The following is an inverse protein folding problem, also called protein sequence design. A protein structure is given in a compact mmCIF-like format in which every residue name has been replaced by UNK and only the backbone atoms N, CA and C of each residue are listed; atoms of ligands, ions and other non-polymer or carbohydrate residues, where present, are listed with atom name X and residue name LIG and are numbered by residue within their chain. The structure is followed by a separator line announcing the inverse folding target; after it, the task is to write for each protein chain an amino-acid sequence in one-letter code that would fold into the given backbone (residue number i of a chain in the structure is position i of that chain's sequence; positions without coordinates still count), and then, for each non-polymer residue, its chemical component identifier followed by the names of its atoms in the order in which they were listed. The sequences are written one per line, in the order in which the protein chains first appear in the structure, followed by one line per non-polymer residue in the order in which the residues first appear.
data_IF_207152050539
#
_entry.id   IF_207152050539
#
_cell.length_a   1.000
_cell.length_b   1.000
_cell.length_c   1.000
_cell.angle_alpha   90.00
_cell.angle_beta   90.00
_cell.angle_gamma   90.00
#
_symmetry.space_group_name_H-M   'P 1'
#
loop_
_entity.id
_entity.type
_entity.pdbx_description
1 polymer ?
#
# COMPACT_ATOMS: atom_id res chain seq x y z
N UNK A 1 17.60 -1.23 32.29
CA UNK A 1 16.84 -1.71 31.03
C UNK A 1 15.92 -0.96 30.60
N UNK A 2 15.76 -0.78 29.37
CA UNK A 2 15.30 0.73 28.81
C UNK A 2 13.98 0.19 28.15
N UNK A 3 12.70 0.57 28.60
CA UNK A 3 11.70 0.78 28.05
C UNK A 3 11.40 1.96 27.31
N UNK A 4 12.22 1.47 26.14
CA UNK A 4 11.98 2.71 24.98
C UNK A 4 11.07 1.63 24.21
N UNK A 5 9.76 2.55 23.86
CA UNK A 5 8.65 1.99 22.86
C UNK A 5 9.87 1.11 21.84
N UNK A 6 9.09 -0.30 20.95
CA UNK A 6 9.57 -1.13 20.43
C UNK A 6 9.33 -0.22 19.28
N UNK A 7 9.90 -0.04 18.56
CA UNK A 7 10.08 1.06 17.40
C UNK A 7 9.53 0.10 16.03
N UNK A 8 8.94 -0.79 15.97
CA UNK A 8 8.44 -1.54 15.13
C UNK A 8 8.78 -2.63 14.22
N UNK A 9 8.40 -3.73 13.34
CA UNK A 9 9.38 -3.65 11.67
C UNK A 9 9.67 -2.70 11.39
N UNK A 10 10.80 -3.00 10.35
CA UNK A 10 10.98 -2.27 9.63
C UNK A 10 9.69 -2.60 8.22
N UNK A 11 9.54 -1.46 7.83
CA UNK A 11 8.40 -0.87 6.51
C UNK A 11 9.00 -1.09 5.45
N UNK A 12 8.67 -1.34 4.10
CA UNK A 12 8.53 -0.83 2.60
C UNK A 12 7.44 -0.42 2.16
N UNK A 13 6.90 1.13 2.11
CA UNK A 13 5.63 1.95 1.52
C UNK A 13 5.80 1.82 0.63
N UNK A 14 5.13 1.61 -0.79
CA UNK A 14 4.74 1.99 -1.98
C UNK A 14 3.64 3.31 -2.17
N UNK A 15 4.34 4.33 -2.33
CA UNK A 15 3.11 5.29 -3.27
C UNK A 15 2.60 5.16 -4.62
N UNK A 16 1.22 4.23 -4.92
CA UNK A 16 1.17 4.05 -6.31
C UNK A 16 0.86 5.42 -6.61
N UNK A 17 0.40 5.88 -8.04
CA UNK A 17 -0.34 6.68 -8.55
C UNK A 17 0.67 8.26 -9.04
N UNK A 18 -0.20 9.13 -9.63
CA UNK A 18 0.27 10.18 -10.11
C UNK A 18 1.97 10.71 -9.77
N UNK A 19 1.74 10.81 -8.29
CA UNK A 19 2.87 11.00 -7.32
C UNK A 19 3.57 9.95 -6.93
N UNK A 20 3.99 8.88 -7.45
CA UNK A 20 4.69 7.86 -7.36
C UNK A 20 5.72 7.92 -6.22
N UNK A 21 5.97 7.06 -5.37
CA UNK A 21 7.10 7.02 -4.63
C UNK A 21 7.23 5.93 -3.57
N UNK A 22 7.91 5.52 -2.89
CA UNK A 22 8.43 4.76 -2.10
C UNK A 22 9.24 4.84 -0.77
N UNK A 23 8.78 5.02 0.96
CA UNK A 23 9.55 4.78 1.50
C UNK A 23 9.47 3.66 2.48
N UNK A 24 11.26 3.69 2.98
CA UNK A 24 11.34 2.47 3.57
C UNK A 24 11.75 3.09 5.11
N UNK A 25 10.81 2.62 6.22
CA UNK A 25 11.25 3.17 7.87
C UNK A 25 12.12 1.95 8.52
N UNK A 26 13.50 1.59 8.79
CA UNK A 26 14.06 1.17 8.79
C UNK A 26 14.47 1.49 10.84
N UNK A 27 15.30 0.78 11.78
CA UNK A 27 15.08 0.85 13.33
C UNK A 27 17.10 1.29 13.12
N UNK A 28 16.96 2.35 13.46
CA UNK A 28 18.78 2.53 13.35
C UNK A 28 19.02 2.99 14.64
N UNK A 29 20.02 3.14 15.31
CA UNK A 29 20.81 3.73 16.72
C UNK A 29 20.93 5.25 16.97
N UNK A 30 20.27 6.15 17.46
CA UNK A 30 20.64 7.43 17.75
C UNK A 30 22.27 7.68 17.87
N UNK A 31 22.53 8.39 17.61
CA UNK A 31 24.27 8.76 18.03
C UNK A 31 24.05 9.53 19.37
N UNK A 32 25.02 8.63 20.33
CA UNK A 32 25.01 9.37 21.68
C UNK A 32 25.26 8.60 22.67
N UNK A 33 25.08 8.99 23.85
CA UNK A 33 25.75 7.68 25.02
C UNK A 33 24.83 6.91 25.72
N UNK A 34 22.90 6.83 24.97
CA UNK A 34 22.14 6.29 25.77
C UNK A 34 21.49 5.80 24.49
N UNK A 35 21.45 5.29 23.25
CA UNK A 35 20.54 5.11 21.86
C UNK A 35 20.43 4.06 22.30
N UNK A 36 18.25 4.05 22.24
CA UNK A 36 17.23 3.40 21.79
C UNK A 36 17.61 3.20 20.67
N UNK A 37 16.61 2.01 19.89
CA UNK A 37 16.05 2.12 18.40
C UNK A 37 15.65 3.04 18.11
N UNK A 38 15.49 4.20 17.09
CA UNK A 38 14.99 5.02 16.17
C UNK A 38 14.26 4.45 15.17
N UNK A 39 13.31 4.77 14.61
CA UNK A 39 12.49 4.38 13.17
C UNK A 39 13.51 5.96 12.51
N UNK A 40 13.82 5.10 11.15
CA UNK A 40 14.71 6.39 10.07
C UNK A 40 13.72 6.15 8.72
N UNK A 41 13.35 7.04 8.10
CA UNK A 41 12.13 7.22 6.74
C UNK A 41 13.50 7.46 5.78
N UNK A 42 14.00 6.28 4.64
CA UNK A 42 14.21 6.86 3.51
C UNK A 42 13.18 7.16 2.66
N UNK A 43 13.33 8.01 1.99
CA UNK A 43 12.43 8.73 1.00
C UNK A 43 12.69 8.57 -0.52
N UNK A 44 12.19 7.71 -1.57
CA UNK A 44 12.17 8.03 -2.42
C UNK A 44 10.68 8.68 -3.41
N UNK A 45 11.31 9.85 -4.45
CA UNK A 45 10.23 10.21 -4.82
C UNK A 45 10.47 9.91 -6.49
N UNK A 46 9.25 9.62 -7.50
CA UNK A 46 9.08 9.15 -8.75
C UNK A 46 8.87 10.15 -9.28
N UNK A 47 8.32 11.16 -9.00
CA UNK A 47 7.70 12.59 -9.51
C UNK A 47 9.20 13.13 -9.95
N UNK A 48 10.37 13.16 -9.53
CA UNK A 48 11.48 13.84 -10.05
C UNK A 48 11.79 13.29 -10.86
N UNK A 49 11.44 12.11 -11.59
CA UNK A 49 11.86 11.19 -12.20
C UNK A 49 11.38 11.76 -13.73
N UNK A 50 10.29 13.09 -13.57
CA UNK A 50 9.20 13.81 -14.66
C UNK A 50 8.17 12.83 -15.13
N UNK A 51 7.69 14.05 -16.05
CA UNK A 51 5.99 13.33 -15.77
C UNK A 51 5.48 12.12 -16.23
N UNK A 52 4.76 10.98 -15.57
CA UNK A 52 4.28 10.09 -15.73
C UNK A 52 3.16 10.19 -17.08
N UNK A 53 3.22 9.61 -17.99
CA UNK A 53 2.53 9.36 -19.15
C UNK A 53 1.04 9.08 -18.82
N UNK A 54 -0.39 9.27 -18.26
CA UNK A 54 -1.60 8.76 -18.51
C UNK A 54 -1.71 7.32 -18.98
N UNK A 55 -2.11 6.70 -18.03
CA UNK A 55 -2.87 5.09 -18.08
C UNK A 55 -3.22 4.59 -19.37
N UNK A 56 -3.85 5.10 -19.88
CA UNK A 56 -4.53 4.67 -21.14
C UNK A 56 -3.24 4.66 -22.68
N UNK A 57 -2.48 6.00 -22.80
CA UNK A 57 -1.73 6.11 -23.80
C UNK A 57 -0.89 5.09 -23.73
N UNK A 58 -0.31 4.58 -22.30
CA UNK A 58 0.76 3.34 -22.24
C UNK A 58 0.10 1.98 -22.82
N UNK A 59 -1.30 1.89 -21.91
CA UNK A 59 -1.99 0.80 -22.48
C UNK A 59 -2.34 0.88 -23.98
N UNK A 60 -2.69 1.93 -24.99
CA UNK A 60 -3.18 1.97 -26.25
C UNK A 60 -1.08 1.67 -26.81
N UNK A 61 -0.02 2.32 -26.56
CA UNK A 61 0.73 2.08 -27.03
C UNK A 61 1.46 0.74 -26.58
N UNK A 62 1.06 -0.20 -26.06
CA UNK A 62 1.32 -1.87 -25.93
C UNK A 62 0.33 -2.23 -26.72
N UNK A 63 -0.46 -2.32 -26.69
CA UNK A 63 -1.81 -2.89 -27.75
C UNK A 63 -1.10 -2.62 -29.18
N UNK A 64 -0.71 -1.52 -29.63
CA UNK A 64 0.06 -1.34 -31.22
C UNK A 64 0.86 -1.88 -31.60
N UNK A 65 1.77 -1.94 -30.07
CA UNK A 65 2.97 -2.72 -30.69
C UNK A 65 2.91 -4.70 -30.15
N UNK A 66 2.02 -5.08 -29.82
CA UNK A 66 1.55 -6.32 -29.39
C UNK A 66 2.34 -6.58 -28.05
N UNK A 67 2.81 -5.59 -27.01
CA UNK A 67 3.04 -5.65 -25.67
C UNK A 67 2.08 -5.97 -24.94
N UNK A 68 2.24 -7.44 -24.15
CA UNK A 68 1.15 -7.57 -23.50
C UNK A 68 0.81 -7.38 -22.14
N UNK A 69 2.34 -6.95 -21.85
CA UNK A 69 2.71 -6.91 -20.34
C UNK A 69 1.61 -6.20 -19.27
N UNK A 70 1.23 -5.58 -20.27
CA UNK A 70 0.22 -4.69 -19.13
C UNK A 70 -1.38 -5.33 -19.23
N UNK A 71 -1.50 -6.04 -19.84
CA UNK A 71 -2.36 -6.76 -20.26
C UNK A 71 -3.08 -7.65 -19.06
N UNK A 72 -4.05 -8.45 -18.07
CA UNK A 72 -3.74 -9.71 -17.13
C UNK A 72 -4.53 -11.01 -18.46
N UNK A 73 -4.43 -12.01 -18.21
CA UNK A 73 -4.43 -13.36 -18.62
C UNK A 73 -5.82 -13.53 -18.38
N UNK A 74 -6.46 -14.59 -19.42
CA UNK A 74 -8.01 -14.72 -18.77
C UNK A 74 -8.11 -15.36 -17.70
N UNK A 75 -6.82 -16.20 -17.31
CA UNK A 75 -6.54 -17.53 -16.47
C UNK A 75 -6.69 -16.60 -15.13
N UNK A 76 -5.76 -15.19 -15.46
CA UNK A 76 -5.69 -14.63 -14.10
C UNK A 76 -7.47 -13.69 -13.46
N UNK A 77 -7.71 -13.82 -14.85
CA UNK A 77 -9.08 -12.91 -14.67
C UNK A 77 -10.46 -14.17 -14.21
N UNK A 78 -10.35 -15.29 -14.66
CA UNK A 78 -11.15 -16.07 -13.79
C UNK A 78 -11.00 -16.61 -12.61
N UNK A 79 -9.62 -16.82 -12.43
CA UNK A 79 -9.20 -16.75 -10.67
C UNK A 79 -9.59 -15.67 -9.59
N UNK A 80 -9.53 -14.50 -10.65
CA UNK A 80 -9.51 -13.01 -9.75
C UNK A 80 -11.49 -12.84 -9.74
N UNK A 81 -12.09 -13.37 -10.43
CA UNK A 81 -13.60 -13.79 -10.80
C UNK A 81 -13.69 -14.75 -9.35
N UNK A 82 -13.20 -16.07 -9.26
CA UNK A 82 -13.26 -17.05 -8.37
C UNK A 82 -13.00 -16.81 -7.00
N UNK A 83 -12.04 -16.05 -7.13
CA UNK A 83 -11.60 -15.15 -5.22
C UNK A 83 -12.89 -14.38 -4.58
N UNK A 84 -13.41 -13.39 -5.55
CA UNK A 84 -14.04 -12.56 -5.11
C UNK A 84 -15.85 -12.95 -5.61
N UNK A 85 -15.71 -14.15 -6.00
CA UNK A 85 -17.57 -14.26 -5.72
C UNK A 85 -17.94 -14.40 -4.47
N UNK A 86 -17.73 -15.10 -3.69
CA UNK A 86 -18.34 -15.31 -2.51
C UNK A 86 -18.05 -13.94 -1.87
N UNK A 87 -17.69 -13.10 -1.68
CA UNK A 87 -18.13 -11.92 -1.53
C UNK A 87 -18.95 -11.24 -1.67
N UNK A 88 -19.79 -11.68 -3.44
CA UNK A 88 -20.25 -10.78 -3.99
C UNK A 88 -21.63 -11.41 -3.30
N UNK A 89 -21.86 -12.43 -2.49
CA UNK A 89 -22.82 -13.13 -2.41
C UNK A 89 -23.63 -12.58 -0.96
N UNK A 90 -22.58 -12.20 -0.21
CA UNK A 90 -23.21 -11.40 1.06
C UNK A 90 -24.60 -10.54 0.77
N UNK A 91 -25.61 -10.70 1.56
CA UNK A 91 -26.80 -9.74 1.67
C UNK A 91 -26.60 -8.76 2.60
N UNK A 92 -26.07 -9.39 3.98
CA UNK A 92 -25.29 -8.25 4.53
C UNK A 92 -26.00 -6.87 4.43
N UNK A 93 -26.13 -5.74 4.78
CA UNK A 93 -26.53 -4.34 5.18
C UNK A 93 -25.14 -3.70 4.97
N UNK A 94 -24.40 -3.02 4.07
CA UNK A 94 -23.09 -2.26 4.80
C UNK A 94 -23.11 -1.88 6.08
N UNK A 95 -21.77 -1.87 6.38
CA UNK A 95 -21.53 -0.92 8.08
C UNK A 95 -22.00 0.69 8.23
N UNK A 96 -22.19 1.14 8.74
CA UNK A 96 -21.87 2.64 8.66
C UNK A 96 -20.69 3.21 9.00
N UNK A 97 -20.44 4.49 8.50
CA UNK A 97 -19.25 5.03 8.85
C UNK A 97 -19.41 6.53 8.57
N UNK A 98 -18.34 7.78 9.13
CA UNK A 98 -18.60 8.93 9.22
C UNK A 98 -18.07 9.18 8.14
N UNK A 99 -18.42 10.34 6.97
CA UNK A 99 -17.67 11.09 6.04
C UNK A 99 -16.41 11.33 6.32
N UNK A 100 -15.09 10.78 5.66
CA UNK A 100 -13.81 11.47 6.63
C UNK A 100 -13.38 10.72 7.55
N UNK A 101 -13.68 9.47 7.87
CA UNK A 101 -13.29 8.30 8.80
C UNK A 101 -12.63 7.36 8.23
N UNK A 102 -11.65 6.38 8.51
CA UNK A 102 -11.22 5.38 8.01
C UNK A 102 -12.33 4.19 7.51
N UNK A 103 -13.24 4.09 8.06
CA UNK A 103 -14.46 3.05 8.28
C UNK A 103 -15.16 3.05 9.37
N UNK A 104 -15.94 1.96 8.93
CA UNK A 104 -16.51 1.31 10.49
C UNK A 104 -15.54 0.73 11.22
N UNK A 105 -16.29 0.90 12.80
CA UNK A 105 -14.83 0.41 13.53
C UNK A 105 -14.75 -1.00 13.66
N UNK A 106 -15.32 -1.98 13.33
CA UNK A 106 -15.46 -3.02 12.87
C UNK A 106 -14.09 -3.35 12.07
N UNK A 107 -13.99 -2.96 10.77
CA UNK A 107 -12.68 -3.29 9.71
C UNK A 107 -11.49 -2.64 10.88
N UNK A 108 -11.07 -1.76 11.66
CA UNK A 108 -9.91 -1.41 12.59
C UNK A 108 -8.89 -2.78 13.19
N UNK A 109 -10.06 -3.72 13.34
CA UNK A 109 -9.55 -4.96 14.14
C UNK A 109 -9.06 -5.85 12.61
N UNK A 110 -9.56 -5.87 11.49
CA UNK A 110 -9.16 -6.35 10.48
C UNK A 110 -7.57 -7.17 10.12
N UNK A 111 -6.61 -6.24 10.59
CA UNK A 111 -5.06 -6.56 10.31
C UNK A 111 -4.99 -7.23 11.24
N UNK A 112 -5.28 -7.19 12.57
CA UNK A 112 -5.09 -7.89 13.97
C UNK A 112 -3.88 -7.07 14.40
N UNK A 113 -3.01 -8.04 15.28
CA UNK A 113 -1.93 -6.83 15.68
C UNK A 113 -1.01 -5.76 15.46
N UNK A 114 -1.03 -6.38 14.32
CA UNK A 114 -0.19 -5.07 13.16
C UNK A 114 -0.80 -3.82 12.69
N UNK A 115 -2.14 -3.85 12.86
CA UNK A 115 -3.07 -2.78 12.15
C UNK A 115 -2.67 -2.18 10.81
N UNK A 116 -3.34 -1.14 10.71
CA UNK A 116 -3.44 -0.50 9.36
C UNK A 116 -2.52 0.43 9.42
N UNK A 117 -1.47 0.86 8.56
CA UNK A 117 -0.96 1.69 8.33
C UNK A 117 -1.02 2.80 7.58
N UNK A 118 -0.98 3.98 8.36
CA UNK A 118 -1.26 4.81 7.46
C UNK A 118 -0.58 5.54 6.48
N UNK A 119 -1.94 5.75 5.01
CA UNK A 119 -0.64 6.07 3.44
C UNK A 119 0.42 6.94 3.92
N UNK A 120 1.44 6.89 2.68
CA UNK A 120 2.47 8.47 3.01
C UNK A 120 1.82 9.32 1.79
#
# INVERSE_FOLDING_TARGET
WFAGEDPGPARLRFRLGGHGGAVLTVNARRPGADPGPMPVDLAFDLEAAGPSWEAYTHLLADAIHGRTGRFVSMRTVEESWRIVAPALDVRDAPLPYARGSWGPEAAAGLPGADGWCAPL
#
